data_IF_339670181047
#
_entry.id   IF_339670181047
#
_cell.length_a   1.000
_cell.length_b   1.000
_cell.length_c   1.000
_cell.angle_alpha   90.00
_cell.angle_beta   90.00
_cell.angle_gamma   90.00
#
_symmetry.space_group_name_H-M   'P 1'
#
loop_
_entity.id
_entity.type
_entity.pdbx_description
1 polymer ?
#
# COMPACT_ATOMS: atom_id res chain seq x y z
N UNK A 1 -11.22 19.78 -4.20
CA UNK A 1 -10.74 18.64 -4.67
C UNK A 1 -11.60 17.11 -4.11
N UNK A 2 -11.51 17.18 -2.55
CA UNK A 2 -12.41 16.05 -1.83
C UNK A 2 -13.86 16.38 -2.37
N UNK A 3 -14.54 17.56 -2.52
CA UNK A 3 -16.19 17.26 -2.84
C UNK A 3 -16.58 16.29 -3.99
N UNK A 4 -15.67 16.50 -5.42
CA UNK A 4 -15.52 15.57 -6.18
C UNK A 4 -15.13 14.24 -6.24
N UNK A 5 -14.40 13.92 -5.51
CA UNK A 5 -14.10 12.35 -4.63
C UNK A 5 -15.40 12.02 -4.48
N UNK A 6 -15.89 12.69 -3.50
CA UNK A 6 -17.23 12.19 -2.75
C UNK A 6 -18.34 11.96 -3.91
N UNK A 7 -18.40 12.47 -4.64
CA UNK A 7 -19.62 12.68 -5.96
C UNK A 7 -19.28 11.42 -6.53
N UNK A 8 -17.80 11.43 -6.69
CA UNK A 8 -17.63 10.10 -7.76
C UNK A 8 -17.76 8.50 -6.92
N UNK A 9 -17.77 8.85 -5.87
CA UNK A 9 -17.65 7.35 -5.08
C UNK A 9 -19.53 7.10 -4.02
N UNK A 10 -19.85 8.32 -4.61
CA UNK A 10 -21.39 8.36 -4.45
C UNK A 10 -22.51 8.01 -5.44
N UNK A 11 -21.47 7.82 -6.88
CA UNK A 11 -21.85 7.81 -8.10
C UNK A 11 -21.66 6.39 -8.55
N UNK A 12 -21.30 5.78 -7.57
CA UNK A 12 -20.52 4.17 -8.35
C UNK A 12 -19.37 4.21 -9.07
N UNK A 13 -18.26 5.23 -8.95
CA UNK A 13 -17.38 5.42 -9.81
C UNK A 13 -16.48 4.16 -9.63
N UNK A 14 -16.04 4.37 -8.48
CA UNK A 14 -14.78 2.72 -8.03
C UNK A 14 -15.41 1.43 -8.93
N UNK A 15 -16.92 1.19 -8.87
CA UNK A 15 -17.54 -0.13 -9.18
C UNK A 15 -17.23 -0.03 -10.60
N UNK A 16 -17.47 0.98 -11.44
CA UNK A 16 -16.94 1.43 -13.10
C UNK A 16 -15.88 0.90 -13.21
N UNK A 17 -14.94 2.00 -12.24
CA UNK A 17 -13.41 1.54 -12.52
C UNK A 17 -13.07 0.08 -12.51
N UNK A 18 -14.00 -0.30 -11.57
CA UNK A 18 -13.21 -1.95 -11.42
C UNK A 18 -13.96 -2.67 -12.36
N UNK A 19 -14.98 -2.75 -13.10
CA UNK A 19 -15.50 -3.15 -14.31
C UNK A 19 -14.52 -2.69 -15.43
N UNK A 20 -13.95 -1.89 -15.80
CA UNK A 20 -13.35 -1.55 -16.74
C UNK A 20 -12.18 -2.04 -16.79
N UNK A 21 -11.57 -2.15 -15.30
CA UNK A 21 -9.68 -3.42 -15.04
C UNK A 21 -10.15 -4.10 -15.46
N UNK A 22 -11.29 -5.24 -15.25
CA UNK A 22 -11.70 -6.45 -15.66
C UNK A 22 -11.75 -6.57 -17.08
N UNK A 23 -12.17 -5.52 -17.89
CA UNK A 23 -12.35 -6.11 -18.82
C UNK A 23 -11.44 -5.65 -20.18
N UNK A 24 -10.74 -4.34 -19.91
CA UNK A 24 -9.67 -3.44 -20.48
C UNK A 24 -8.15 -4.53 -20.94
N UNK A 25 -7.74 -5.01 -21.89
CA UNK A 25 -6.83 -5.59 -21.85
C UNK A 25 -5.39 -4.29 -22.37
N UNK A 26 -5.97 -3.14 -22.91
CA UNK A 26 -4.43 -1.91 -23.35
C UNK A 26 -4.64 -1.58 -21.77
N UNK A 27 -2.90 -1.25 -22.19
CA UNK A 27 -1.83 -0.79 -20.74
C UNK A 27 -2.83 0.70 -20.61
N UNK A 28 -2.77 1.25 -21.67
CA UNK A 28 -3.19 2.65 -21.55
C UNK A 28 -4.62 2.67 -20.70
N UNK A 29 -5.41 2.19 -20.62
CA UNK A 29 -6.65 2.41 -20.62
C UNK A 29 -6.42 1.73 -18.77
N UNK A 30 -5.84 0.95 -18.65
CA UNK A 30 -5.02 0.20 -16.97
C UNK A 30 -4.51 1.15 -16.26
N UNK A 31 -3.11 1.92 -17.32
CA UNK A 31 -2.70 3.15 -16.59
C UNK A 31 -3.67 4.28 -16.21
N UNK A 32 -4.68 4.59 -17.12
CA UNK A 32 -5.76 5.79 -16.51
C UNK A 32 -6.81 4.91 -15.59
N UNK A 33 -7.15 3.89 -15.59
CA UNK A 33 -8.17 3.64 -14.71
C UNK A 33 -7.14 3.22 -12.81
N UNK A 34 -6.33 2.69 -13.47
CA UNK A 34 -5.47 2.94 -11.77
C UNK A 34 -4.37 4.20 -11.47
N UNK A 35 -4.63 4.93 -11.94
CA UNK A 35 -3.88 6.27 -11.95
C UNK A 35 -5.56 6.94 -11.22
N UNK A 36 -6.73 6.62 -12.00
CA UNK A 36 -7.89 7.42 -11.28
C UNK A 36 -8.57 6.65 -9.49
N UNK A 37 -8.03 5.46 -9.63
CA UNK A 37 -8.26 4.60 -8.21
C UNK A 37 -7.44 5.24 -7.43
N UNK A 38 -6.24 5.63 -7.94
CA UNK A 38 -4.77 5.91 -7.04
C UNK A 38 -4.77 7.15 -6.40
N UNK A 39 -6.04 7.81 -7.08
CA UNK A 39 -5.91 9.50 -6.34
C UNK A 39 -7.52 8.94 -5.47
N UNK A 40 -8.17 8.37 -5.44
CA UNK A 40 -9.26 7.71 -4.39
C UNK A 40 -8.55 7.28 -3.58
N UNK A 41 -7.65 6.44 -3.26
CA UNK A 41 -6.80 6.16 -2.57
C UNK A 41 -6.26 6.74 -1.11
N UNK A 42 -6.04 8.20 -1.98
CA UNK A 42 -5.47 9.42 -1.46
C UNK A 42 -6.55 9.92 -0.27
N UNK A 43 -7.60 9.57 -0.24
CA UNK A 43 -9.00 10.33 0.72
C UNK A 43 -9.23 9.05 1.42
N UNK A 44 -8.72 9.78 3.38
CA UNK A 44 -9.16 8.87 4.17
C UNK A 44 -10.68 8.52 4.63
N UNK A 45 -11.57 9.37 3.95
CA UNK A 45 -13.08 9.06 4.19
C UNK A 45 -13.30 8.22 3.18
N UNK A 46 -12.81 7.52 2.19
CA UNK A 46 -13.26 7.20 1.40
C UNK A 46 -12.67 5.59 1.21
N UNK A 47 -11.77 5.22 2.43
CA UNK A 47 -11.07 3.71 2.18
C UNK A 47 -12.38 2.77 2.42
N UNK A 48 -13.21 2.64 3.14
CA UNK A 48 -13.90 1.61 3.80
C UNK A 48 -14.79 1.35 2.26
N UNK A 49 -15.81 2.20 1.50
CA UNK A 49 -16.08 2.24 0.37
C UNK A 49 -15.24 2.11 -1.11
N UNK A 50 -14.48 2.50 -1.23
CA UNK A 50 -13.48 2.16 -2.28
C UNK A 50 -12.94 0.74 -2.12
N UNK A 51 -12.37 0.16 -1.04
CA UNK A 51 -12.82 -1.29 -0.98
C UNK A 51 -13.79 -1.96 -0.77
N UNK A 52 -15.11 -1.82 -0.36
CA UNK A 52 -16.17 -2.71 -1.37
C UNK A 52 -16.66 -2.11 -2.05
N UNK A 53 -16.85 -1.40 -2.93
CA UNK A 53 -16.48 -1.27 -4.56
C UNK A 53 -15.54 -1.87 -5.30
N UNK A 54 -14.73 -2.54 -4.64
CA UNK A 54 -13.51 -3.54 -5.22
C UNK A 54 -12.28 -2.60 -5.77
N UNK A 55 -12.06 -1.36 -5.38
CA UNK A 55 -10.84 -0.62 -5.91
C UNK A 55 -9.26 -1.39 -5.27
N UNK A 56 -9.08 -2.07 -4.62
CA UNK A 56 -8.28 -2.62 -4.12
C UNK A 56 -8.19 -4.13 -4.75
N UNK A 57 -9.16 -4.81 -4.85
CA UNK A 57 -9.06 -5.78 -5.94
C UNK A 57 -8.66 -5.51 -7.44
N UNK A 58 -9.35 -4.44 -7.71
CA UNK A 58 -9.27 -4.11 -9.07
C UNK A 58 -7.75 -3.45 -9.55
N UNK A 59 -6.98 -3.02 -8.58
CA UNK A 59 -5.49 -2.27 -8.02
C UNK A 59 -4.80 -3.76 -8.57
N UNK A 60 -4.81 -4.66 -8.04
CA UNK A 60 -4.22 -6.43 -7.66
C UNK A 60 -4.50 -7.03 -8.71
N UNK A 61 -5.46 -7.16 -9.59
CA UNK A 61 -6.38 -7.55 -10.39
C UNK A 61 -5.78 -7.20 -11.99
N UNK A 62 -5.10 -5.56 -12.15
CA UNK A 62 -4.19 -5.28 -12.50
C UNK A 62 -2.59 -5.63 -12.41
N UNK A 63 -2.27 -5.82 -12.28
CA UNK A 63 -0.85 -6.34 -11.92
C UNK A 63 -0.32 -7.20 -12.94
N UNK A 64 -1.38 -8.05 -13.48
CA UNK A 64 -0.83 -8.96 -14.73
C UNK A 64 -0.71 -8.34 -15.59
N UNK A 65 -1.30 -7.24 -16.28
CA UNK A 65 -1.04 -6.73 -17.29
C UNK A 65 1.25 -6.50 -17.52
N UNK A 66 1.17 -6.72 -16.28
CA UNK A 66 2.96 -6.08 -16.29
C UNK A 66 3.63 -4.70 -16.48
N UNK A 67 2.85 -4.10 -17.34
CA UNK A 67 3.35 -2.81 -18.00
C UNK A 67 3.87 -1.61 -16.39
N UNK A 68 4.90 -1.51 -17.06
CA UNK A 68 5.57 -0.56 -15.87
C UNK A 68 4.71 0.78 -15.64
N UNK A 69 4.57 1.70 -16.70
CA UNK A 69 3.49 2.25 -16.09
C UNK A 69 2.05 2.37 -15.14
N UNK A 70 2.22 1.05 -16.00
CA UNK A 70 0.72 0.59 -14.86
C UNK A 70 0.97 0.42 -13.61
N UNK A 71 2.41 -0.65 -13.50
CA UNK A 71 2.64 -0.94 -11.70
C UNK A 71 3.06 0.54 -11.05
N UNK A 72 3.63 1.32 -11.74
CA UNK A 72 4.10 2.88 -10.93
C UNK A 72 2.44 3.04 -10.24
N UNK A 73 1.22 3.30 -11.44
CA UNK A 73 0.18 3.82 -10.21
C UNK A 73 -0.49 2.75 -9.65
N UNK A 74 -0.62 1.68 -9.51
CA UNK A 74 -0.67 0.30 -8.63
C UNK A 74 -0.12 0.96 -7.10
N UNK A 75 1.16 1.09 -7.55
CA UNK A 75 2.09 1.18 -6.03
C UNK A 75 1.60 2.40 -5.36
N UNK A 76 1.52 3.67 -6.35
CA UNK A 76 1.26 4.91 -6.05
C UNK A 76 -0.20 4.49 -5.09
N UNK A 77 -1.06 3.87 -5.66
CA UNK A 77 -2.63 3.39 -4.94
C UNK A 77 -2.39 2.76 -3.76
N UNK A 78 -1.81 1.96 -3.81
CA UNK A 78 -1.54 1.04 -2.36
C UNK A 78 -0.41 1.92 -1.66
N UNK A 79 0.41 2.55 -1.77
CA UNK A 79 1.24 3.75 -0.65
C UNK A 79 -0.04 4.71 -0.30
N UNK A 80 -0.89 5.26 -1.40
CA UNK A 80 -1.56 5.98 -0.75
C UNK A 80 -2.91 5.32 0.06
N UNK A 81 -3.38 4.69 -0.41
CA UNK A 81 -3.95 3.63 0.64
C UNK A 81 -3.33 3.38 2.13
N UNK A 82 -2.52 2.86 2.42
CA UNK A 82 -1.68 2.36 3.59
C UNK A 82 -1.47 4.06 4.58
N UNK A 83 -1.14 5.04 3.68
CA UNK A 83 -0.69 6.30 4.20
C UNK A 83 -2.25 6.90 4.73
N UNK A 84 -2.97 6.66 4.19
CA UNK A 84 -4.35 6.92 4.56
C UNK A 84 -5.04 6.34 5.86
N UNK A 85 -4.40 5.07 5.92
CA UNK A 85 -4.85 4.11 7.01
C UNK A 85 -4.19 4.34 8.26
N UNK A 86 -3.29 4.62 8.05
CA UNK A 86 -1.87 4.84 8.88
C UNK A 86 -2.37 6.48 9.95
N UNK A 87 -2.92 7.27 9.20
CA UNK A 87 -2.88 8.79 9.60
C UNK A 87 -4.58 8.41 10.42
N UNK A 88 -5.56 7.73 9.63
CA UNK A 88 -6.99 7.20 9.96
C UNK A 88 -6.45 6.19 11.86
N UNK A 89 -5.72 5.60 12.06
CA UNK A 89 -5.49 4.77 13.18
C UNK A 89 -5.24 5.75 14.55
N UNK A 90 -3.49 6.82 13.56
CA UNK A 90 -2.89 6.97 14.69
C UNK A 90 -4.13 8.42 15.25
N UNK A 91 -5.20 8.64 14.56
CA UNK A 91 -6.09 9.52 15.04
C UNK A 91 -6.89 8.53 15.84
N UNK A 92 -7.06 7.38 16.09
CA UNK A 92 -8.38 6.63 16.53
C UNK A 92 -9.50 6.22 16.02
N UNK A 93 -9.63 6.88 14.44
CA UNK A 93 -10.62 6.50 13.44
C UNK A 93 -10.47 4.79 13.33
N UNK A 94 -9.88 4.30 13.13
CA UNK A 94 -9.63 3.08 12.91
C UNK A 94 -8.78 2.25 13.43
N UNK A 95 -9.55 0.86 13.95
CA UNK A 95 -8.60 0.20 14.82
C UNK A 95 -8.81 -0.98 14.05
N UNK A 96 -8.05 -1.95 13.94
CA UNK A 96 -7.39 -3.88 12.95
C UNK A 96 -6.77 -3.94 12.56
N UNK A 97 -6.65 -4.80 11.33
CA UNK A 97 -5.59 -5.32 10.58
C UNK A 97 -5.77 -4.46 9.22
N UNK A 98 -4.94 -3.82 8.68
CA UNK A 98 -5.01 -2.85 7.59
C UNK A 98 -6.03 -4.13 6.35
N UNK A 99 -6.75 -3.40 5.71
CA UNK A 99 -7.71 -3.79 4.46
C UNK A 99 -6.92 -4.27 3.62
N UNK A 100 -5.62 -3.89 2.89
CA UNK A 100 -4.58 -3.89 2.11
C UNK A 100 -4.33 -5.51 2.46
N UNK A 101 -3.90 -5.48 3.78
CA UNK A 101 -3.37 -6.98 4.01
C UNK A 101 -4.63 -7.76 4.15
N UNK A 102 -5.77 -7.70 4.24
CA UNK A 102 -6.79 -8.20 4.12
C UNK A 102 -7.78 -9.07 2.55
N UNK A 103 -7.01 -7.92 1.74
CA UNK A 103 -7.35 -8.32 0.49
C UNK A 103 -6.11 -8.65 -0.32
N UNK A 104 -5.09 -9.13 0.15
CA UNK A 104 -3.65 -10.28 -0.49
C UNK A 104 -2.77 -9.14 -0.79
N UNK A 105 -2.70 -7.67 -1.02
CA UNK A 105 -1.83 -7.08 -0.93
C UNK A 105 -0.19 -7.42 -0.78
N UNK A 106 -0.20 -7.79 0.36
CA UNK A 106 0.87 -8.00 1.08
C UNK A 106 2.24 -8.36 0.09
N UNK A 107 2.06 -9.61 0.15
CA UNK A 107 2.73 -10.60 -0.63
C UNK A 107 3.40 -9.30 -1.97
N UNK A 108 2.55 -9.01 -2.87
CA UNK A 108 2.84 -8.18 -4.06
C UNK A 108 3.63 -6.91 -3.51
N UNK A 109 3.44 -6.30 -2.46
CA UNK A 109 4.42 -4.99 -1.64
C UNK A 109 5.13 -5.78 -1.45
N UNK A 110 5.89 -7.07 -0.52
CA UNK A 110 7.07 -7.69 -0.54
C UNK A 110 7.71 -7.95 -1.49
N UNK A 111 7.47 -8.43 -2.68
CA UNK A 111 7.87 -9.28 -3.70
C UNK A 111 8.46 -7.45 -4.82
N UNK A 112 7.79 -6.55 -4.42
CA UNK A 112 8.00 -5.28 -5.32
C UNK A 112 9.30 -4.22 -4.13
N UNK A 113 9.41 -4.33 -3.03
CA UNK A 113 9.78 -3.70 -2.20
C UNK A 113 11.31 -3.73 -2.62
N UNK A 114 12.17 -4.03 -3.11
CA UNK A 114 13.32 -3.54 -3.93
C UNK A 114 12.97 -4.14 -5.37
N UNK A 115 12.28 -3.56 -6.19
CA UNK A 115 12.22 -2.99 -7.25
C UNK A 115 13.09 -2.23 -8.03
N UNK A 116 13.42 -2.75 -9.16
CA UNK A 116 14.81 -2.01 -10.12
C UNK A 116 14.08 -0.55 -10.59
N UNK A 117 12.53 0.05 -10.91
CA UNK A 117 12.34 1.02 -11.08
C UNK A 117 11.65 1.85 -10.26
N UNK A 118 12.59 2.86 -10.01
CA UNK A 118 12.37 3.82 -9.01
C UNK A 118 11.15 4.28 -8.82
N UNK A 119 10.34 4.48 -9.47
CA UNK A 119 8.99 5.26 -9.22
C UNK A 119 8.24 4.01 -8.42
N UNK A 120 8.24 2.67 -8.66
CA UNK A 120 7.49 1.65 -8.12
C UNK A 120 7.89 1.74 -6.59
N UNK A 121 9.44 1.29 -6.80
CA UNK A 121 10.15 0.57 -5.10
C UNK A 121 9.78 1.92 -4.53
N UNK A 122 9.77 3.55 -4.83
CA UNK A 122 9.90 4.51 -3.33
C UNK A 122 8.37 4.45 -3.02
N UNK A 123 7.12 4.06 -3.73
CA UNK A 123 5.69 3.66 -3.16
C UNK A 123 5.72 2.40 -2.52
N UNK A 124 6.39 1.50 -3.28
CA UNK A 124 6.13 0.32 -2.15
C UNK A 124 6.82 0.47 -0.64
N UNK A 125 8.53 1.17 -0.95
CA UNK A 125 8.67 1.54 0.45
C UNK A 125 8.19 2.10 1.81
N UNK A 126 7.33 2.72 1.01
CA UNK A 126 6.25 3.78 1.84
C UNK A 126 5.21 3.36 2.24
N UNK A 127 4.75 2.39 1.39
CA UNK A 127 3.45 1.69 1.73
C UNK A 127 3.55 0.54 2.60
N UNK A 128 4.92 0.12 2.97
CA UNK A 128 5.63 -1.13 3.80
C UNK A 128 5.78 -0.27 5.06
N UNK A 129 6.48 1.10 5.03
CA UNK A 129 6.56 1.84 6.03
C UNK A 129 5.08 1.78 6.94
N UNK A 130 4.20 2.28 6.17
CA UNK A 130 2.72 2.62 6.67
C UNK A 130 2.33 1.57 7.31
N UNK A 131 2.28 0.57 6.49
CA UNK A 131 1.66 -0.95 7.35
C UNK A 131 1.97 -1.43 8.56
N UNK A 132 3.54 -1.27 8.69
CA UNK A 132 3.87 -1.81 9.86
C UNK A 132 4.04 -0.64 10.64
N UNK A 133 3.79 0.39 10.67
CA UNK A 133 3.24 1.24 12.12
C UNK A 133 2.07 0.87 12.76
N UNK A 134 1.59 0.26 12.16
CA UNK A 134 0.44 -0.45 12.93
C UNK A 134 0.58 -1.43 13.33
N UNK A 135 0.66 -1.50 15.36
CA UNK A 135 1.10 -2.82 15.60
C UNK A 135 0.00 -4.60 15.24
N UNK A 136 -0.82 -4.33 14.78
CA UNK A 136 -1.56 -5.40 14.59
C UNK A 136 -1.72 -5.71 13.24
N UNK A 137 -0.79 -5.24 12.23
CA UNK A 137 -0.13 -5.65 11.17
C UNK A 137 1.28 -7.05 11.92
N UNK A 138 2.16 -6.27 12.46
CA UNK A 138 2.94 -6.77 12.64
C UNK A 138 3.41 -8.10 12.41
N UNK A 139 2.64 -9.04 13.06
CA UNK A 139 2.55 -10.74 13.06
C UNK A 139 2.57 -10.94 11.18
N UNK A 140 1.76 -10.37 10.43
CA UNK A 140 1.59 -10.24 8.91
C UNK A 140 2.71 -9.89 8.61
N UNK A 141 3.52 -8.86 8.61
CA UNK A 141 4.58 -8.62 7.93
C UNK A 141 5.57 -9.43 8.20
N UNK A 142 6.22 -10.11 9.87
CA UNK A 142 6.30 -11.32 10.21
C UNK A 142 6.59 -12.43 9.00
N UNK A 143 5.44 -12.89 8.92
CA UNK A 143 4.96 -13.72 8.66
C UNK A 143 4.94 -13.94 7.16
N UNK A 144 4.99 -12.88 6.66
CA UNK A 144 5.02 -12.67 4.73
C UNK A 144 7.00 -12.28 4.36
N UNK A 145 7.45 -11.93 5.31
CA UNK A 145 8.95 -11.83 5.51
C UNK A 145 9.74 -10.24 5.40
N UNK A 146 8.40 -9.13 5.22
CA UNK A 146 8.49 -7.92 5.01
C UNK A 146 9.19 -7.19 6.02
N UNK A 147 9.44 -8.21 7.10
CA UNK A 147 10.66 -7.32 8.13
C UNK A 147 11.87 -7.30 7.86
N UNK A 148 12.11 -8.22 6.87
CA UNK A 148 13.60 -8.20 6.18
C UNK A 148 14.02 -6.61 4.92
N UNK A 149 12.70 -6.45 4.09
CA UNK A 149 12.43 -5.03 3.15
C UNK A 149 12.51 -4.12 4.52
N UNK A 150 11.91 -3.92 5.59
CA UNK A 150 12.14 -3.16 6.15
C UNK A 150 13.46 -2.76 7.10
N UNK A 151 13.98 -3.70 7.36
CA UNK A 151 15.64 -3.20 7.43
C UNK A 151 16.27 -3.20 6.23
N UNK A 152 16.36 -3.79 5.34
CA UNK A 152 16.67 -3.47 4.34
C UNK A 152 16.60 -1.77 4.05
N UNK A 153 15.18 -1.66 4.06
CA UNK A 153 14.66 0.08 3.61
C UNK A 153 15.50 0.87 4.61
N UNK A 154 15.52 0.74 5.98
CA UNK A 154 16.01 1.46 7.06
C UNK A 154 17.48 1.37 6.90
N UNK A 155 18.07 0.76 6.00
CA UNK A 155 19.71 0.74 6.32
C UNK A 155 20.04 1.31 4.69
N UNK A 156 19.50 0.44 3.39
CA UNK A 156 19.57 1.35 1.75
C UNK A 156 19.16 2.56 1.27
N UNK A 157 17.76 2.65 1.83
CA UNK A 157 16.60 2.96 1.12
C UNK A 157 17.54 4.87 0.77
N UNK A 158 17.46 5.32 -0.49
CA UNK A 158 18.36 6.70 -0.68
C UNK A 158 17.46 7.64 -0.36
N UNK A 159 16.37 7.24 0.09
CA UNK A 159 15.67 8.41 0.38
C UNK A 159 15.29 8.55 1.88
N UNK A 160 15.85 9.97 2.49
CA UNK A 160 16.29 9.57 3.83
C UNK A 160 14.78 9.97 4.85
N UNK A 161 13.27 10.39 4.05
CA UNK A 161 12.64 10.48 4.46
C UNK A 161 12.00 9.23 4.94
N UNK A 162 12.33 7.92 4.10
CA UNK A 162 11.67 6.96 3.65
C UNK A 162 12.32 5.66 5.36
N UNK A 163 13.87 5.98 4.80
CA UNK A 163 14.97 5.34 5.34
C UNK A 163 14.33 5.93 7.04
N UNK A 164 14.48 7.05 7.51
CA UNK A 164 13.83 7.38 9.42
C UNK A 164 12.73 7.05 9.58
N UNK A 165 11.79 6.63 8.87
CA UNK A 165 10.45 5.74 8.87
C UNK A 165 10.24 4.41 8.97
N UNK A 166 11.29 3.95 8.09
CA UNK A 166 11.39 2.33 8.48
C UNK A 166 12.45 2.13 9.68
N UNK A 167 13.04 3.39 9.74
CA UNK A 167 13.80 2.42 11.26
C UNK A 167 13.27 3.42 12.74
N UNK A 168 12.24 4.30 12.45
CA UNK A 168 11.47 4.15 13.20
C UNK A 168 10.46 3.28 13.67
N UNK A 169 9.77 2.85 12.58
CA UNK A 169 8.47 1.36 12.65
C UNK A 169 9.36 0.57 13.14
N UNK A 170 10.30 -0.05 13.07
CA UNK A 170 11.32 -1.10 13.49
C UNK A 170 11.40 -0.88 15.15
N UNK A 171 11.52 0.70 15.21
CA UNK A 171 12.14 0.63 16.63
C UNK A 171 10.78 1.13 17.67
N UNK A 172 10.17 1.21 16.70
CA UNK A 172 8.43 1.74 18.00
C UNK A 172 7.48 0.17 18.14
N UNK A 173 8.00 -1.04 17.11
CA UNK A 173 6.96 -2.10 17.52
C UNK A 173 7.87 -3.14 18.08
N UNK A 174 7.01 -3.33 19.32
CA UNK A 174 7.06 -4.19 20.42
C UNK A 174 7.60 -5.95 19.43
N UNK A 175 6.77 -6.38 18.68
CA UNK A 175 6.46 -7.40 17.92
C UNK A 175 7.81 -7.37 16.88
N UNK A 176 8.07 -6.87 16.01
CA UNK A 176 9.03 -6.36 15.03
C UNK A 176 10.41 -6.34 16.08
N UNK A 177 10.76 -6.16 16.85
CA UNK A 177 11.52 -5.82 17.56
C UNK A 177 11.74 -7.38 18.06
N UNK A 178 11.47 -7.36 18.67
CA UNK A 178 10.98 -9.20 19.21
C UNK A 178 11.52 -10.26 18.28
N UNK A 179 10.88 -10.18 17.25
CA UNK A 179 11.68 -11.23 16.21
C UNK A 179 13.10 -11.07 15.66
N UNK A 180 13.16 -9.42 15.55
CA UNK A 180 14.28 -9.38 15.17
C UNK A 180 15.42 -9.24 16.04
N UNK A 181 15.35 -9.35 17.42
CA UNK A 181 16.38 -10.20 18.20
C UNK A 181 16.23 -11.89 18.38
N UNK A 182 14.80 -12.31 18.52
CA UNK A 182 14.90 -13.62 17.63
C UNK A 182 15.91 -14.10 16.55
N UNK A 183 15.66 -13.37 15.76
CA UNK A 183 16.64 -13.26 14.35
C UNK A 183 18.10 -12.92 14.19
N UNK A 184 18.32 -12.20 15.23
CA UNK A 184 20.12 -11.50 15.57
C UNK A 184 19.99 -10.39 14.49
N UNK A 185 18.93 -9.94 14.33
CA UNK A 185 19.13 -8.85 13.17
C UNK A 185 19.50 -7.61 13.84
N UNK A 186 20.36 -6.33 13.52
CA UNK A 186 20.36 -5.54 14.19
C UNK A 186 19.98 -4.60 12.86
N UNK A 187 19.62 -3.21 13.69
CA UNK A 187 19.17 -2.01 12.83
C UNK A 187 20.38 -0.69 12.39
#
# INVERSE_FOLDING_TARGET
>A
AETNQDLIMAQGGVTLLSMTASDAEDPQTLRMVAGAIANLCGNDKLQTRLRGEGGIKALLGMVKCGHPDVLAQIARGIANFAKCESRAATQGNKVGRSLLVDDGALPWIVKNANNEAAPIRRHIELALCHLAQHEVNAKDIVSEGALWELVRISRDCSREDIRMLAYRTLTSSPTLQSEMRRLRIEC
#
